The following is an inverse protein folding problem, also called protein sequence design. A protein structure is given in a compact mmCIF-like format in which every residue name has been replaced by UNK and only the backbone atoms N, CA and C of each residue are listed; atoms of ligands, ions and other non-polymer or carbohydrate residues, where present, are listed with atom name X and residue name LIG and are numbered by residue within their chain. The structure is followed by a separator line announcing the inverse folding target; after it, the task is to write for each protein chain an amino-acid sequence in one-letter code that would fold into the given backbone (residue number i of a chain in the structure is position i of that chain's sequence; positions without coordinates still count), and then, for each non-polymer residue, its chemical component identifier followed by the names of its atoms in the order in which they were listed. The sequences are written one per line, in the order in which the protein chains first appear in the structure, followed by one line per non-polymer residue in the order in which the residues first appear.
data_IF_548275947996
#
_entry.id   IF_548275947996
#
_cell.length_a   1.000
_cell.length_b   1.000
_cell.length_c   1.000
_cell.angle_alpha   90.00
_cell.angle_beta   90.00
_cell.angle_gamma   90.00
#
_symmetry.space_group_name_H-M   'P 1'
#
loop_
_entity.id
_entity.type
_entity.pdbx_description
1 polymer ?
#
# COMPACT_ATOMS: atom_id res chain seq x y z
N UNK A 1 -19.72 21.36 -0.98
CA UNK A 1 -20.23 21.01 0.02
C UNK A 1 -19.57 21.71 0.71
N UNK A 2 -20.19 22.71 2.10
CA UNK A 2 -18.99 23.59 3.08
C UNK A 2 -18.60 22.97 4.32
N UNK A 3 -17.35 22.58 4.44
CA UNK A 3 -17.00 22.03 5.80
C UNK A 3 -16.46 22.62 6.68
N UNK A 4 -16.76 22.31 7.86
CA UNK A 4 -16.46 23.29 9.35
C UNK A 4 -15.26 22.31 10.17
N UNK A 5 -14.38 22.83 10.33
CA UNK A 5 -13.55 22.34 11.45
C UNK A 5 -13.73 22.17 12.47
N UNK A 6 -14.13 21.50 13.52
CA UNK A 6 -14.56 21.30 14.89
C UNK A 6 -13.24 21.00 15.91
N UNK A 7 -11.80 20.97 15.60
CA UNK A 7 -10.72 20.34 16.36
C UNK A 7 -10.38 21.35 17.11
N UNK A 8 -10.70 22.78 17.08
CA UNK A 8 -10.12 23.56 17.98
C UNK A 8 -11.59 23.50 19.73
N UNK A 9 -12.49 23.52 19.02
CA UNK A 9 -13.69 23.05 20.06
C UNK A 9 -13.65 21.53 20.73
N UNK A 10 -13.12 20.37 19.92
CA UNK A 10 -12.68 19.30 20.98
C UNK A 10 -11.74 19.56 21.80
N UNK A 11 -10.07 19.93 20.87
CA UNK A 11 -9.10 20.56 22.33
C UNK A 11 -9.56 20.98 23.13
N UNK A 12 -10.51 22.21 23.55
CA UNK A 12 -11.36 23.07 24.29
C UNK A 12 -12.48 22.40 25.54
N UNK A 13 -12.33 21.06 24.85
CA UNK A 13 -13.65 20.71 26.22
C UNK A 13 -12.38 18.92 26.22
N UNK A 14 -11.71 18.65 25.82
CA UNK A 14 -10.84 17.71 26.04
C UNK A 14 -9.50 18.48 27.46
N UNK A 15 -8.86 19.72 26.94
CA UNK A 15 -8.07 20.53 27.94
C UNK A 15 -9.22 20.82 28.82
N UNK A 16 -10.41 20.94 29.16
CA UNK A 16 -11.24 21.56 30.19
C UNK A 16 -11.59 19.90 31.26
N UNK A 17 -11.96 18.91 30.31
CA UNK A 17 -12.41 18.01 31.20
C UNK A 17 -10.84 17.46 31.82
N UNK A 18 -9.60 17.33 31.66
CA UNK A 18 -8.10 17.46 31.95
C UNK A 18 -8.09 18.01 33.57
N UNK A 19 -8.85 18.81 34.00
CA UNK A 19 -8.39 19.95 35.13
C UNK A 19 -9.51 19.78 36.17
N UNK A 20 -10.35 19.03 36.08
CA UNK A 20 -11.45 18.70 36.62
C UNK A 20 -10.81 18.20 37.47
N UNK A 21 -10.04 17.05 37.86
CA UNK A 21 -9.28 15.99 38.51
C UNK A 21 -8.13 16.40 39.42
N UNK A 22 -8.25 17.93 39.61
CA UNK A 22 -6.92 18.71 40.77
C UNK A 22 -7.11 17.71 42.05
N UNK A 23 -6.68 17.56 42.83
CA UNK A 23 -5.96 16.91 44.15
C UNK A 23 -7.31 18.04 45.09
N UNK A 24 -8.74 17.39 45.47
CA UNK A 24 -9.31 17.71 46.48
C UNK A 24 -8.41 17.13 48.05
N UNK A 25 -7.62 18.35 48.68
CA UNK A 25 -7.31 17.88 50.22
C UNK A 25 -8.48 17.40 50.97
N UNK A 26 -8.24 16.68 51.20
CA UNK A 26 -9.07 15.73 52.48
C UNK A 26 -9.55 16.32 53.55
N UNK A 27 -10.70 17.30 53.68
CA UNK A 27 -11.16 17.93 54.97
C UNK A 27 -12.35 16.55 55.41
N UNK A 28 -11.87 15.54 56.19
CA UNK A 28 -12.99 14.77 57.34
C UNK A 28 -14.13 15.61 57.51
N UNK A 29 -15.08 15.24 56.94
CA UNK A 29 -16.40 14.74 57.56
C UNK A 29 -17.75 14.16 57.28
N UNK A 30 -18.55 13.43 57.81
CA UNK A 30 -18.91 12.07 57.48
C UNK A 30 -20.08 12.52 56.41
N UNK A 31 -20.90 11.10 55.71
CA UNK A 31 -21.97 10.61 55.37
C UNK A 31 -22.43 11.51 54.85
N UNK A 32 -22.83 11.39 52.76
CA UNK A 32 -23.98 11.17 52.58
C UNK A 32 -24.14 10.65 50.92
N UNK A 33 -24.48 9.61 50.69
CA UNK A 33 -24.82 8.99 49.37
C UNK A 33 -24.98 9.60 47.55
N UNK A 34 -23.51 9.65 47.18
CA UNK A 34 -23.63 10.33 45.86
C UNK A 34 -23.42 9.14 45.07
N UNK A 35 -23.87 9.04 43.71
CA UNK A 35 -23.53 8.11 42.67
C UNK A 35 -22.02 8.27 42.39
N UNK A 36 -21.10 7.96 42.51
CA UNK A 36 -20.01 7.14 41.59
C UNK A 36 -20.10 6.23 40.14
N UNK A 37 -21.26 6.32 40.00
CA UNK A 37 -21.16 5.43 38.58
C UNK A 37 -20.75 6.20 37.42
N UNK A 38 -20.30 7.47 37.44
CA UNK A 38 -19.86 8.16 36.55
C UNK A 38 -17.92 8.42 36.63
N UNK A 39 -17.27 7.68 37.15
CA UNK A 39 -16.18 7.38 37.43
C UNK A 39 -15.45 6.75 37.14
N UNK A 40 -15.96 5.63 36.72
CA UNK A 40 -14.92 4.46 36.09
C UNK A 40 -14.57 4.70 34.74
N UNK A 41 -13.70 5.54 34.97
CA UNK A 41 -12.70 5.92 33.44
C UNK A 41 -11.47 5.04 33.60
N UNK A 42 -12.22 4.31 32.23
CA UNK A 42 -10.98 2.55 31.99
C UNK A 42 -9.51 3.10 31.89
N UNK A 43 -9.22 3.22 32.87
CA UNK A 43 -7.81 3.56 33.33
C UNK A 43 -8.19 3.52 34.37
N UNK A 44 -7.43 2.07 35.07
CA UNK A 44 -7.52 1.85 36.39
C UNK A 44 -6.15 1.94 36.72
N UNK A 45 -5.41 2.99 36.77
CA UNK A 45 -4.24 3.49 37.58
C UNK A 45 -4.24 3.43 38.96
N UNK A 46 -3.49 2.56 39.48
CA UNK A 46 -3.00 2.31 41.28
C UNK A 46 -2.37 3.09 41.14
N UNK A 47 -2.53 4.44 42.17
CA UNK A 47 -1.50 5.08 42.17
C UNK A 47 -0.55 5.43 43.19
N UNK A 48 0.38 4.63 42.38
CA UNK A 48 2.00 4.78 42.93
C UNK A 48 2.32 6.06 42.94
N UNK A 49 2.70 6.50 44.25
CA UNK A 49 3.44 8.28 44.68
C UNK A 49 4.44 8.91 43.38
N UNK A 50 4.97 8.55 42.89
CA UNK A 50 6.40 8.19 41.69
C UNK A 50 5.62 8.63 40.62
N UNK A 51 4.64 9.40 39.77
CA UNK A 51 4.39 9.46 38.27
C UNK A 51 5.94 10.17 37.32
N UNK A 52 6.51 9.40 37.08
CA UNK A 52 7.34 9.92 35.99
C UNK A 52 6.60 9.64 34.62
N UNK A 53 6.82 11.02 34.56
CA UNK A 53 5.52 11.09 32.74
C UNK A 53 5.83 9.76 32.23
N UNK A 54 4.22 9.28 31.85
CA UNK A 54 4.08 7.95 31.09
C UNK A 54 4.16 8.93 29.97
N UNK A 55 5.56 9.00 29.33
CA UNK A 55 5.85 9.08 27.62
C UNK A 55 4.72 7.79 27.33
N UNK A 56 3.84 8.00 26.53
CA UNK A 56 3.35 7.12 25.80
C UNK A 56 4.59 6.24 24.78
N UNK A 57 4.45 5.37 25.15
CA UNK A 57 5.39 4.62 24.54
C UNK A 57 4.96 4.64 23.15
N UNK A 58 5.45 5.03 22.15
CA UNK A 58 5.15 5.48 20.95
C UNK A 58 5.18 3.70 20.29
N UNK A 59 3.98 3.51 20.10
CA UNK A 59 3.81 2.06 19.66
C UNK A 59 4.87 1.77 18.68
N UNK A 60 6.16 1.74 17.87
CA UNK A 60 6.43 1.37 16.75
C UNK A 60 5.93 0.98 15.83
N UNK A 61 5.53 1.83 14.77
CA UNK A 61 5.27 1.48 13.01
C UNK A 61 5.70 -0.06 13.07
N UNK A 62 4.72 -1.13 12.41
CA UNK A 62 5.06 -2.63 12.03
C UNK A 62 6.49 -2.22 10.98
N UNK A 63 6.87 -3.20 11.19
CA UNK A 63 8.24 -3.27 10.27
C UNK A 63 7.74 -3.55 9.05
N UNK A 64 6.90 -4.06 8.46
CA UNK A 64 6.26 -3.74 7.12
C UNK A 64 6.59 -2.42 6.25
N UNK A 65 6.00 -1.46 7.58
CA UNK A 65 6.37 -0.07 6.85
C UNK A 65 7.32 0.49 6.01
N UNK A 66 8.29 0.01 6.98
CA UNK A 66 10.05 0.00 6.33
C UNK A 66 10.26 -0.30 4.69
N UNK A 67 9.41 -1.44 4.49
CA UNK A 67 9.37 -1.98 3.09
C UNK A 67 8.80 -0.97 1.97
N UNK A 68 7.55 -0.38 2.79
CA UNK A 68 6.91 0.28 2.11
C UNK A 68 7.27 1.84 1.55
N UNK A 69 8.03 2.06 2.75
CA UNK A 69 9.27 3.71 1.90
C UNK A 69 10.01 2.68 1.03
N UNK A 70 11.06 2.17 1.75
CA UNK A 70 12.17 1.41 0.78
C UNK A 70 11.33 1.14 -1.01
N UNK A 71 10.26 0.72 -0.79
CA UNK A 71 9.58 0.72 -2.32
C UNK A 71 9.16 1.58 -2.88
N UNK A 72 8.70 2.91 -2.29
CA UNK A 72 8.09 3.81 -2.83
C UNK A 72 9.30 4.63 -2.90
N UNK A 73 10.38 4.97 -1.94
CA UNK A 73 11.83 5.60 -2.69
C UNK A 73 12.36 4.61 -4.03
N UNK A 74 12.32 3.65 -4.13
CA UNK A 74 12.63 2.63 -5.17
C UNK A 74 11.82 2.96 -6.80
N UNK A 75 10.46 3.06 -6.36
CA UNK A 75 9.43 3.36 -7.44
C UNK A 75 9.63 5.00 -8.01
N UNK A 76 10.53 5.95 -6.91
CA UNK A 76 10.69 7.27 -6.87
C UNK A 76 12.14 7.40 -8.16
N UNK A 77 13.00 6.41 -7.76
CA UNK A 77 14.40 6.49 -8.66
C UNK A 77 13.88 5.81 -10.26
N UNK A 78 13.24 4.70 -9.94
CA UNK A 78 12.78 3.89 -11.78
C UNK A 78 12.24 5.34 -12.08
N UNK A 79 11.08 6.30 -11.78
CA UNK A 79 10.53 7.65 -12.56
C UNK A 79 11.78 8.25 -12.60
N UNK A 80 12.47 8.47 -12.03
CA UNK A 80 13.84 9.36 -12.61
C UNK A 80 14.11 8.97 -13.75
N UNK A 81 14.97 7.54 -13.93
CA UNK A 81 15.47 6.87 -14.48
C UNK A 81 14.61 6.88 -16.27
N UNK A 82 13.53 6.60 -15.62
CA UNK A 82 12.81 6.68 -17.05
C UNK A 82 12.86 7.80 -17.63
N UNK A 83 12.49 8.68 -17.42
CA UNK A 83 12.88 10.07 -17.27
C UNK A 83 14.39 10.60 -18.32
N UNK A 84 15.44 9.82 -17.67
CA UNK A 84 16.52 10.20 -18.53
C UNK A 84 16.61 9.40 -19.02
N UNK A 85 16.10 8.07 -19.84
CA UNK A 85 15.80 6.87 -20.88
C UNK A 85 15.03 7.86 -21.81
N UNK A 86 14.32 8.26 -21.73
CA UNK A 86 13.36 9.10 -22.36
C UNK A 86 14.13 10.41 -23.19
N UNK A 87 14.67 10.94 -22.40
CA UNK A 87 15.69 11.82 -22.99
C UNK A 87 16.92 11.34 -23.83
N UNK A 88 17.24 10.35 -23.72
CA UNK A 88 18.07 9.49 -24.30
C UNK A 88 18.20 9.12 -25.67
N UNK A 89 16.42 8.31 -25.66
CA UNK A 89 15.66 8.35 -26.88
C UNK A 89 15.38 8.89 -27.64
N UNK A 90 14.90 10.37 -27.17
CA UNK A 90 14.89 11.43 -28.11
C UNK A 90 16.28 12.35 -29.09
N UNK A 91 17.75 12.16 -27.47
CA UNK A 91 18.86 12.35 -28.19
C UNK A 91 19.18 11.64 -28.89
N UNK A 92 18.96 10.40 -29.39
CA UNK A 92 19.76 9.08 -30.20
C UNK A 92 19.17 9.09 -31.50
N UNK A 93 17.51 9.40 -31.24
CA UNK A 93 16.77 9.41 -32.59
C UNK A 93 16.92 10.62 -33.04
N UNK A 94 17.38 11.72 -33.01
CA UNK A 94 17.62 13.32 -33.28
C UNK A 94 19.15 12.91 -34.57
N UNK A 95 18.67 13.36 -35.87
CA UNK A 95 19.80 13.21 -37.27
C UNK A 95 20.89 14.15 -36.54
N UNK A 96 22.29 13.54 -35.51
CA UNK A 96 23.27 13.91 -35.12
C UNK A 96 24.41 13.37 -35.66
N UNK A 97 25.41 13.72 -35.80
CA UNK A 97 26.84 13.15 -35.94
C UNK A 97 27.68 13.05 -35.54
N UNK A 98 27.08 12.82 -33.78
CA UNK A 98 27.62 12.25 -32.70
C UNK A 98 27.92 10.87 -32.38
N UNK A 99 29.02 10.40 -31.18
CA UNK A 99 29.10 8.55 -31.09
C UNK A 99 27.88 8.11 -30.64
N UNK A 100 27.01 7.72 -31.52
CA UNK A 100 25.53 6.35 -31.39
C UNK A 100 25.80 5.83 -30.65
N UNK A 101 27.27 4.96 -30.82
CA UNK A 101 27.50 3.68 -30.32
C UNK A 101 27.58 3.50 -29.10
N UNK A 102 27.90 4.91 -28.24
CA UNK A 102 27.79 4.90 -26.85
C UNK A 102 26.60 5.26 -26.20
N UNK A 103 25.81 6.50 -27.14
CA UNK A 103 24.43 6.86 -26.53
C UNK A 103 23.86 5.22 -26.38
N UNK A 104 23.47 4.07 -27.42
CA UNK A 104 23.45 2.70 -27.88
C UNK A 104 23.36 2.34 -26.02
N UNK A 105 24.91 2.04 -26.27
CA UNK A 105 24.85 0.95 -24.46
C UNK A 105 24.69 2.16 -23.47
N UNK A 106 24.40 2.80 -23.29
CA UNK A 106 23.85 3.61 -22.15
C UNK A 106 22.63 3.61 -22.20
N UNK A 107 21.80 3.68 -23.51
CA UNK A 107 20.00 2.84 -23.44
C UNK A 107 20.03 1.45 -23.14
N UNK A 108 20.87 0.57 -23.69
CA UNK A 108 20.34 -0.46 -23.29
C UNK A 108 21.03 -1.02 -22.27
N UNK A 109 22.21 -0.73 -20.90
CA UNK A 109 22.68 -0.08 -19.68
C UNK A 109 21.48 0.23 -19.10
N UNK A 110 20.84 1.15 -19.11
CA UNK A 110 19.29 1.86 -18.49
C UNK A 110 18.47 1.63 -18.61
N UNK A 111 17.83 0.66 -19.89
CA UNK A 111 17.03 -0.58 -19.96
C UNK A 111 16.82 -1.49 -19.12
N UNK A 112 18.45 -2.25 -18.84
CA UNK A 112 18.09 -3.49 -18.12
C UNK A 112 18.41 -3.38 -16.50
N UNK A 113 18.48 -2.15 -16.30
CA UNK A 113 18.79 -1.53 -14.70
C UNK A 113 17.36 -1.46 -14.39
N UNK A 114 16.54 -0.16 -15.36
CA UNK A 114 14.88 -0.25 -15.04
C UNK A 114 14.47 -1.58 -15.04
N UNK A 115 14.77 -2.55 -15.96
CA UNK A 115 13.90 -4.14 -15.64
C UNK A 115 14.32 -4.08 -14.10
N UNK A 116 15.75 -4.50 -13.66
CA UNK A 116 16.01 -5.00 -12.83
C UNK A 116 15.33 -4.18 -11.57
N UNK A 117 15.61 -3.34 -11.42
CA UNK A 117 14.97 -2.47 -10.20
C UNK A 117 13.31 -3.02 -10.05
N UNK A 118 12.64 -2.84 -11.20
CA UNK A 118 11.42 -3.36 -11.05
C UNK A 118 11.29 -4.67 -10.57
N UNK A 119 12.27 -5.69 -10.93
CA UNK A 119 11.83 -7.32 -10.18
C UNK A 119 12.54 -7.13 -8.99
N UNK A 120 12.64 -6.63 -8.27
CA UNK A 120 13.70 -5.79 -6.80
C UNK A 120 12.30 -5.33 -6.25
N UNK A 121 11.21 -4.25 -6.50
CA UNK A 121 10.61 -3.67 -6.03
C UNK A 121 9.30 -4.86 -6.08
N UNK A 122 8.98 -5.60 -6.93
CA UNK A 122 8.09 -6.99 -7.30
C UNK A 122 8.61 -7.85 -6.18
N UNK A 123 9.65 -8.34 -5.81
CA UNK A 123 10.53 -9.23 -5.05
C UNK A 123 10.00 -8.71 -3.54
N UNK A 124 9.83 -7.58 -3.39
CA UNK A 124 9.98 -6.35 -2.00
C UNK A 124 8.54 -6.89 -2.10
N UNK A 125 7.80 -6.37 -3.13
CA UNK A 125 5.93 -6.62 -2.63
C UNK A 125 5.41 -7.75 -2.54
N UNK A 126 6.08 -8.74 -3.13
CA UNK A 126 6.09 -10.12 -2.19
C UNK A 126 5.95 -10.76 -1.24
N UNK A 127 7.66 -10.08 -0.53
CA UNK A 127 7.71 -10.23 0.70
C UNK A 127 6.74 -10.21 1.84
N UNK A 128 5.98 -8.58 1.38
CA UNK A 128 4.88 -8.01 2.60
C UNK A 128 3.95 -9.10 2.25
N UNK A 129 3.74 -10.01 1.53
CA UNK A 129 2.43 -10.78 0.80
C UNK A 129 3.14 -12.44 2.12
N UNK A 130 4.36 -12.24 1.63
CA UNK A 130 4.69 -13.54 2.29
C UNK A 130 4.32 -13.36 4.15
N UNK A 131 5.01 -12.36 4.40
CA UNK A 131 5.13 -11.85 5.90
C UNK A 131 3.76 -11.84 6.57
N UNK A 132 2.60 -11.50 5.65
CA UNK A 132 1.22 -11.11 6.48
C UNK A 132 0.57 -12.62 6.31
N UNK A 133 1.49 -13.74 5.79
CA UNK A 133 0.86 -15.29 6.26
C UNK A 133 1.52 -15.58 7.35
N UNK A 134 2.69 -15.55 8.15
CA UNK A 134 3.08 -15.53 9.42
C UNK A 134 2.63 -14.95 10.69
N UNK A 135 1.55 -13.76 9.97
CA UNK A 135 0.91 -13.35 11.61
C UNK A 135 -0.61 -14.21 11.84
N UNK A 136 -0.41 -14.58 13.05
CA UNK A 136 -1.87 -15.73 13.80
C UNK A 136 -3.25 -15.15 13.24
N UNK A 137 -4.08 -16.02 12.76
CA UNK A 137 -5.39 -15.86 12.60
C UNK A 137 -6.43 -14.45 12.95
N UNK A 138 -5.35 -14.48 14.27
CA UNK A 138 -6.87 -13.45 15.45
C UNK A 138 -6.10 -12.36 14.90
N UNK A 139 -5.18 -12.12 14.60
CA UNK A 139 -4.77 -10.65 13.89
C UNK A 139 -5.32 -10.24 12.51
N UNK A 140 -6.79 -10.49 12.24
CA UNK A 140 -7.70 -9.79 10.67
C UNK A 140 -7.15 -8.92 10.30
N UNK A 141 -7.15 -7.87 11.33
CA UNK A 141 -6.87 -6.11 10.89
C UNK A 141 -5.48 -6.10 10.51
N UNK A 142 -4.62 -6.73 11.11
CA UNK A 142 -3.10 -6.71 10.20
C UNK A 142 -3.39 -7.56 8.81
N UNK A 143 -3.81 -8.64 8.88
CA UNK A 143 -4.15 -9.37 7.37
C UNK A 143 -4.20 -8.26 6.47
N UNK A 144 -6.27 -7.33 6.85
CA UNK A 144 -6.60 -6.85 6.24
C UNK A 144 -5.58 -5.35 5.35
N UNK A 145 -4.72 -4.90 6.72
CA UNK A 145 -4.09 -4.29 6.27
C UNK A 145 -2.94 -4.29 5.38
N UNK A 146 -2.13 -5.43 5.85
CA UNK A 146 -0.98 -5.94 4.24
C UNK A 146 -1.48 -6.18 3.09
N UNK A 147 -2.78 -6.69 2.67
CA UNK A 147 -3.53 -7.13 2.03
C UNK A 147 -4.00 -5.81 1.06
N UNK A 148 -4.09 -4.63 1.82
CA UNK A 148 -4.38 -3.25 1.33
C UNK A 148 -3.24 -2.34 0.34
N UNK A 149 -2.32 -2.21 1.22
CA UNK A 149 -0.98 -2.06 1.10
C UNK A 149 -0.26 -3.09 -0.37
N UNK A 150 -0.46 -4.40 -0.25
CA UNK A 150 0.33 -4.76 -1.18
C UNK A 150 -0.47 -4.84 -2.71
N UNK A 151 -1.65 -4.46 -2.92
CA UNK A 151 -2.10 -3.79 -3.41
C UNK A 151 -1.96 -2.55 -4.31
N UNK A 152 -1.78 -1.76 -3.27
CA UNK A 152 -1.19 -0.08 -3.87
C UNK A 152 0.06 -0.30 -4.32
N UNK A 153 1.08 -0.56 -3.57
CA UNK A 153 1.92 -0.86 -4.29
C UNK A 153 2.01 -1.81 -5.72
N UNK A 154 1.39 -2.58 -5.59
CA UNK A 154 1.40 -3.50 -6.78
C UNK A 154 0.29 -2.89 -8.32
N UNK A 155 -0.42 -1.55 -7.29
CA UNK A 155 -0.87 -0.93 -8.97
C UNK A 155 0.12 0.22 -9.03
N UNK A 156 0.61 0.99 -8.32
CA UNK A 156 1.95 1.97 -8.20
C UNK A 156 2.49 1.26 -9.60
N UNK A 157 3.23 0.02 -8.71
CA UNK A 157 4.05 -0.08 -9.63
C UNK A 157 3.52 -0.91 -11.37
N UNK A 158 2.61 -1.49 -11.52
CA UNK A 158 1.74 -1.17 -12.79
C UNK A 158 1.43 -0.19 -13.54
N UNK A 159 1.28 0.71 -12.53
CA UNK A 159 1.13 1.88 -13.66
C UNK A 159 2.22 2.67 -14.53
N UNK A 160 3.84 2.22 -13.18
CA UNK A 160 4.69 2.92 -13.80
C UNK A 160 5.52 2.16 -14.53
N UNK A 161 5.01 0.94 -14.56
CA UNK A 161 5.77 -0.25 -15.81
C UNK A 161 4.66 0.38 -17.08
N UNK A 162 3.90 0.59 -17.24
CA UNK A 162 2.60 0.64 -18.25
C UNK A 162 3.60 1.91 -18.92
N UNK A 163 3.94 2.98 -18.16
CA UNK A 163 4.34 4.37 -18.57
C UNK A 163 5.63 3.91 -19.56
N UNK A 164 6.47 3.33 -18.84
CA UNK A 164 7.88 2.64 -19.27
C UNK A 164 7.58 1.64 -20.69
N UNK A 165 6.64 1.10 -20.96
CA UNK A 165 6.88 0.31 -21.94
C UNK A 165 5.87 0.73 -23.14
N UNK A 166 4.97 2.14 -22.42
CA UNK A 166 4.78 2.82 -23.48
C UNK A 166 5.22 3.46 -24.27
N UNK A 167 6.62 4.04 -23.42
CA UNK A 167 7.76 5.20 -23.83
C UNK A 167 9.12 4.06 -24.90
N UNK A 168 9.08 2.94 -24.46
CA UNK A 168 9.77 1.67 -25.13
C UNK A 168 8.95 1.39 -26.53
N UNK A 169 7.47 1.41 -26.71
CA UNK A 169 7.04 0.95 -27.70
C UNK A 169 7.31 2.29 -29.22
N UNK A 170 6.93 3.38 -27.97
CA UNK A 170 6.63 4.36 -28.67
C UNK A 170 8.12 4.90 -29.47
N UNK A 171 9.53 4.35 -28.53
CA UNK A 171 10.75 4.57 -29.40
C UNK A 171 11.19 3.50 -30.34
N UNK A 172 10.45 2.47 -30.14
CA UNK A 172 10.87 1.23 -31.84
C UNK A 172 9.72 1.39 -32.55
N UNK A 173 8.86 1.96 -32.43
CA UNK A 173 7.95 2.59 -33.17
C UNK A 173 8.92 3.65 -33.75
N UNK A 174 9.49 4.20 -33.40
CA UNK A 174 9.79 5.44 -34.20
C UNK A 174 11.49 5.31 -34.69
N UNK A 175 12.29 4.11 -34.44
CA UNK A 175 13.00 3.52 -34.65
C UNK A 175 12.84 2.96 -36.67
N UNK A 176 12.18 1.81 -36.26
CA UNK A 176 11.30 1.56 -37.35
C UNK A 176 10.75 1.99 -38.37
N UNK A 177 9.85 2.95 -38.03
CA UNK A 177 9.20 3.98 -38.96
C UNK A 177 10.40 5.06 -40.05
N UNK A 178 11.88 5.15 -39.08
CA UNK A 178 12.64 5.44 -40.20
C UNK A 178 13.38 4.06 -41.51
N UNK A 179 13.60 3.08 -40.82
CA UNK A 179 14.39 2.22 -41.36
C UNK A 179 13.02 2.62 -42.92
N UNK A 180 11.80 2.17 -42.63
CA UNK A 180 11.15 2.13 -43.98
C UNK A 180 11.42 3.07 -44.98
N UNK A 181 11.37 4.45 -44.31
CA UNK A 181 11.49 5.42 -44.90
C UNK A 181 13.06 5.15 -45.71
N UNK A 182 14.12 4.81 -45.14
CA UNK A 182 15.35 4.61 -45.70
C UNK A 182 15.45 4.40 -46.65
N UNK A 183 14.59 2.77 -46.62
CA UNK A 183 14.63 1.64 -47.96
C UNK A 183 13.82 2.51 -49.22
N UNK A 184 12.14 3.17 -48.67
CA UNK A 184 11.63 3.29 -50.03
C UNK A 184 12.35 4.40 -50.76
N UNK A 185 13.24 5.16 -50.15
CA UNK A 185 13.52 6.50 -50.73
C UNK A 185 15.10 5.54 -51.87
N UNK A 186 15.67 4.85 -51.51
CA UNK A 186 16.28 3.78 -52.32
C UNK A 186 16.03 3.01 -53.11
N UNK A 187 15.10 2.79 -53.00
CA UNK A 187 14.11 1.71 -54.29
C UNK A 187 13.72 2.23 -54.91
N UNK A 188 13.49 3.93 -55.17
CA UNK A 188 12.71 4.79 -55.97
C UNK A 188 14.48 5.72 -56.72
N UNK A 189 15.62 5.36 -55.85
CA UNK A 189 17.01 6.31 -56.27
C UNK A 189 17.13 4.78 -57.54
N UNK A 190 17.15 3.18 -57.38
CA UNK A 190 17.29 2.43 -58.02
C UNK A 190 16.08 2.08 -58.99
N UNK A 191 14.94 2.75 -59.09
CA UNK A 191 14.08 2.30 -59.81
C UNK A 191 13.33 3.20 -60.71
N UNK A 192 13.92 4.09 -60.74
CA UNK A 192 13.42 4.89 -62.48
C UNK A 192 14.47 4.47 -63.61
N UNK A 193 15.10 3.35 -63.91
CA UNK A 193 15.30 3.32 -64.96
C UNK A 193 14.49 2.29 -66.07
N UNK A 194 12.93 2.94 -66.03
CA UNK A 194 12.17 2.60 -66.73
C UNK A 194 12.49 3.79 -68.71
N UNK A 195 13.52 2.88 -69.51
CA UNK A 195 13.60 3.25 -70.63
C UNK A 195 13.90 2.47 -71.64
N UNK A 196 13.74 1.31 -72.23
CA UNK A 196 14.13 0.50 -73.33
C UNK A 196 15.47 -0.26 -73.55
N UNK A 197 15.30 -1.32 -73.95
CA UNK A 197 16.00 -2.81 -74.36
C UNK A 197 17.43 -2.64 -74.32
N UNK A 198 17.82 -4.17 -74.63
CA UNK A 198 19.19 -4.41 -74.74
C UNK A 198 19.48 -5.08 -73.29
N UNK A 199 19.96 -6.33 -73.04
CA UNK A 199 21.35 -7.51 -72.75
C UNK A 199 22.19 -6.28 -72.35
N UNK A 200 21.66 -5.82 -71.06
CA UNK A 200 23.17 -5.19 -70.11
C UNK A 200 23.44 -6.08 -68.71
N UNK A 201 24.43 -7.55 -69.11
CA UNK A 201 24.99 -8.10 -67.67
C UNK A 201 24.87 -6.86 -66.77
N UNK A 202 23.96 -7.19 -65.48
CA UNK A 202 24.12 -5.99 -64.58
C UNK A 202 25.55 -6.29 -63.92
N UNK A 203 26.21 -5.95 -63.97
CA UNK A 203 27.51 -5.94 -63.19
C UNK A 203 27.21 -5.22 -62.52
N UNK A 204 26.61 -5.18 -61.52
CA UNK A 204 26.89 -3.96 -60.13
C UNK A 204 28.27 -3.39 -60.03
N UNK A 205 28.70 -1.96 -60.05
CA UNK A 205 29.89 -1.93 -59.95
C UNK A 205 30.05 -2.51 -58.30
N UNK A 206 31.67 -2.60 -57.77
CA UNK A 206 32.44 -3.44 -56.88
C UNK A 206 31.83 -1.85 -55.70
N UNK A 207 31.61 -0.73 -56.13
CA UNK A 207 31.29 0.40 -55.30
C UNK A 207 30.07 -0.04 -54.57
N UNK A 208 28.80 -0.10 -55.73
CA UNK A 208 27.48 -0.33 -55.29
C UNK A 208 27.42 -1.35 -54.66
N UNK A 209 28.03 -2.73 -54.70
CA UNK A 209 27.83 -4.04 -54.08
C UNK A 209 28.58 -3.57 -52.33
N UNK A 210 29.50 -2.94 -52.47
CA UNK A 210 30.07 -2.13 -50.96
C UNK A 210 28.91 -1.47 -50.27
N UNK A 211 27.96 -0.72 -51.00
CA UNK A 211 27.14 0.03 -50.70
C UNK A 211 25.68 -0.56 -49.79
N UNK A 212 25.66 -1.53 -50.62
CA UNK A 212 25.04 -2.52 -50.22
C UNK A 212 24.70 -3.63 -49.24
N UNK A 213 26.09 -4.50 -48.67
CA UNK A 213 26.93 -4.96 -48.08
C UNK A 213 26.86 -4.09 -46.89
N UNK A 214 27.27 -2.84 -46.55
CA UNK A 214 27.75 -2.13 -45.61
C UNK A 214 26.41 -1.49 -44.97
N UNK A 215 24.87 -1.13 -45.74
CA UNK A 215 23.60 -1.10 -45.73
C UNK A 215 23.13 -2.40 -44.97
N UNK A 216 23.76 -3.58 -45.62
CA UNK A 216 22.84 -4.63 -44.70
C UNK A 216 23.38 -5.39 -43.65
N UNK A 217 24.82 -4.68 -43.29
CA UNK A 217 25.50 -4.73 -42.05
C UNK A 217 24.50 -3.64 -41.36
N UNK A 218 24.52 -2.43 -41.68
CA UNK A 218 24.07 -1.48 -40.45
C UNK A 218 22.65 -1.79 -40.12
N UNK A 219 21.88 -2.59 -41.14
CA UNK A 219 20.30 -3.03 -40.96
C UNK A 219 20.30 -3.77 -39.77
N UNK A 220 21.35 -5.02 -39.92
CA UNK A 220 21.34 -6.05 -38.95
C UNK A 220 21.33 -6.05 -37.98
N UNK A 221 22.53 -5.32 -37.49
CA UNK A 221 22.98 -4.27 -36.48
C UNK A 221 21.67 -3.84 -35.57
N UNK A 222 21.19 -2.93 -36.12
CA UNK A 222 19.80 -2.34 -36.16
C UNK A 222 18.96 -3.57 -35.49
N UNK A 223 18.29 -4.53 -36.15
CA UNK A 223 17.01 -5.36 -35.63
C UNK A 223 18.11 -6.01 -34.61
N UNK A 224 19.43 -6.62 -34.33
CA UNK A 224 19.79 -6.97 -32.94
C UNK A 224 19.65 -5.57 -31.96
N UNK A 225 19.76 -4.39 -32.07
CA UNK A 225 19.45 -3.08 -30.59
C UNK A 225 18.34 -3.67 -30.48
N UNK A 226 16.85 -3.80 -31.79
CA UNK A 226 15.41 -3.87 -31.41
C UNK A 226 15.05 -5.30 -30.62
N UNK A 227 15.84 -6.04 -30.79
CA UNK A 227 15.79 -7.27 -29.91
C UNK A 227 15.55 -7.41 -29.09
N UNK A 228 16.89 -6.40 -28.40
CA UNK A 228 17.65 -6.49 -27.03
C UNK A 228 16.37 -5.86 -26.59
N UNK A 229 16.22 -4.57 -26.87
CA UNK A 229 14.63 -3.44 -26.71
C UNK A 229 13.46 -4.18 -26.19
N UNK A 230 13.25 -5.26 -27.10
CA UNK A 230 12.10 -6.02 -27.01
C UNK A 230 12.13 -6.99 -26.04
N UNK A 231 13.41 -7.40 -25.94
CA UNK A 231 13.49 -8.36 -24.94
C UNK A 231 13.35 -8.23 -23.29
N UNK A 232 14.25 -6.70 -23.17
CA UNK A 232 13.69 -6.09 -21.98
C UNK A 232 12.27 -5.73 -21.68
N UNK A 233 11.72 -5.38 -22.78
CA UNK A 233 10.09 -5.28 -22.71
C UNK A 233 9.29 -6.53 -22.53
N UNK A 234 9.63 -7.87 -23.15
CA UNK A 234 8.90 -8.76 -22.81
C UNK A 234 9.30 -8.92 -21.22
N UNK A 235 10.28 -9.08 -20.80
CA UNK A 235 10.85 -9.37 -19.65
C UNK A 235 10.15 -8.28 -18.51
N UNK A 236 9.73 -7.47 -18.81
CA UNK A 236 8.67 -6.22 -17.80
C UNK A 236 7.48 -6.98 -18.39
N UNK A 237 6.80 -7.33 -19.06
CA UNK A 237 5.39 -8.07 -19.74
C UNK A 237 4.95 -8.83 -18.41
N UNK A 238 6.04 -10.07 -18.27
CA UNK A 238 6.02 -10.69 -17.21
C UNK A 238 5.50 -9.93 -15.63
N UNK A 239 6.62 -9.06 -15.08
CA UNK A 239 6.72 -8.98 -14.23
C UNK A 239 4.82 -7.71 -13.81
N UNK A 240 4.34 -6.88 -14.84
CA UNK A 240 2.91 -6.34 -15.36
C UNK A 240 1.87 -7.98 -15.08
N UNK A 241 2.19 -8.91 -15.76
CA UNK A 241 1.36 -10.26 -15.40
C UNK A 241 1.17 -10.15 -14.19
N UNK A 242 2.33 -10.74 -13.37
CA UNK A 242 2.31 -11.02 -12.02
C UNK A 242 1.60 -9.99 -10.78
N UNK A 243 1.79 -8.70 -11.20
CA UNK A 243 1.55 -7.71 -10.82
C UNK A 243 -0.27 -7.69 -10.87
N UNK A 244 -0.46 -7.97 -12.25
CA UNK A 244 -2.13 -7.88 -12.55
C UNK A 244 -2.83 -8.87 -12.14
N UNK A 245 -2.11 -9.63 -11.62
CA UNK A 245 -2.98 -11.18 -10.42
C UNK A 245 -3.17 -10.61 -8.96
N UNK A 246 -2.47 -9.93 -8.46
CA UNK A 246 -1.82 -9.59 -7.73
C UNK A 246 -3.40 -8.20 -6.96
N UNK A 247 -3.59 -7.42 -7.78
CA UNK A 247 -4.55 -7.04 -8.21
C UNK A 247 -5.99 -7.04 -8.25
N UNK A 248 -6.07 -7.66 -9.37
CA UNK A 248 -7.30 -8.40 -9.70
C UNK A 248 -7.73 -9.37 -8.07
N UNK A 249 -7.33 -10.31 -8.01
CA UNK A 249 -7.84 -11.19 -6.55
C UNK A 249 -8.07 -10.73 -5.53
N UNK A 250 -7.33 -9.20 -5.46
CA UNK A 250 -7.91 -8.27 -4.33
C UNK A 250 -9.39 -7.60 -4.73
N UNK A 251 -10.06 -7.34 -5.60
CA UNK A 251 -11.24 -6.87 -5.91
C UNK A 251 -11.21 -5.48 -7.25
N UNK A 252 -12.30 -5.16 -7.64
CA UNK A 252 -11.78 -4.14 -7.95
C UNK A 252 -12.05 -2.81 -6.93
N UNK A 253 -11.49 -1.59 -7.22
CA UNK A 253 -10.55 -0.89 -6.40
C UNK A 253 -12.02 -0.24 -5.45
N UNK A 254 -13.51 -0.27 -6.55
CA UNK A 254 -14.47 0.46 -5.83
C UNK A 254 -15.24 -0.84 -4.76
N UNK A 255 -14.64 -2.07 -4.96
CA UNK A 255 -15.80 -2.90 -4.01
C UNK A 255 -15.11 -2.71 -1.84
N UNK A 256 -13.74 -2.22 -1.87
CA UNK A 256 -12.81 -2.46 -0.87
C UNK A 256 -13.32 -1.23 0.39
N UNK A 257 -14.02 -0.27 -0.21
CA UNK A 257 -13.94 1.12 0.67
C UNK A 257 -15.74 0.69 0.50
N UNK A 258 -16.45 0.36 0.14
CA UNK A 258 -17.75 0.27 0.25
C UNK A 258 -17.81 -1.27 1.28
N UNK A 259 -16.98 -2.15 0.30
CA UNK A 259 -17.50 -3.72 1.91
C UNK A 259 -16.83 -3.05 3.01
N UNK A 260 -15.92 -2.48 3.42
CA UNK A 260 -15.22 -1.61 4.85
C UNK A 260 -15.88 -0.80 5.36
N UNK A 261 -16.82 -0.08 4.68
CA UNK A 261 -17.89 0.68 5.27
C UNK A 261 -19.14 0.28 5.89
N UNK A 262 -19.29 -1.01 4.92
CA UNK A 262 -20.55 -1.75 5.37
C UNK A 262 -20.01 -2.74 6.48
N UNK A 263 -19.36 -3.13 6.38
CA UNK A 263 -18.63 -4.16 7.76
C UNK A 263 -18.92 -3.36 9.00
N UNK A 264 -18.31 -1.79 8.83
CA UNK A 264 -18.29 -1.21 9.67
C UNK A 264 -19.75 -0.37 10.28
N UNK A 265 -20.14 -0.65 9.15
CA UNK A 265 -21.79 -0.48 9.61
C UNK A 265 -22.62 -1.35 10.75
N UNK A 266 -22.13 -2.72 10.38
CA UNK A 266 -22.61 -3.65 10.78
C UNK A 266 -21.76 -4.21 11.86
N UNK A 267 -20.64 -3.79 12.20
CA UNK A 267 -20.01 -3.93 13.86
C UNK A 267 -20.94 -2.66 14.58
N UNK A 268 -20.68 -1.44 13.86
CA UNK A 268 -21.03 -0.53 15.05
C UNK A 268 -22.95 -0.78 15.28
N UNK A 269 -23.49 -1.06 14.58
CA UNK A 269 -24.78 -1.77 15.12
C UNK A 269 -25.39 -2.73 16.15
N UNK A 270 -23.97 -3.89 15.91
CA UNK A 270 -24.07 -4.45 17.11
C UNK A 270 -23.10 -4.29 18.16
N UNK A 271 -22.44 -3.36 18.11
CA UNK A 271 -21.69 -2.59 18.80
C UNK A 271 -23.15 -2.08 19.93
N UNK A 272 -23.77 -1.18 19.34
CA UNK A 272 -24.98 -0.44 20.14
C UNK A 272 -25.41 -1.89 20.67
N UNK A 273 -26.27 -2.48 20.52
CA UNK A 273 -26.99 -4.18 20.52
C UNK A 273 -26.19 -3.96 22.06
N UNK A 274 -25.12 -4.69 22.22
CA UNK A 274 -24.42 -4.63 23.19
C UNK A 274 -24.23 -3.69 24.27
N UNK A 275 -24.24 -2.25 23.83
CA UNK A 275 -24.33 -1.35 24.85
C UNK A 275 -25.73 -1.14 25.53
N UNK A 276 -26.96 -1.07 24.19
CA UNK A 276 -28.12 -1.12 24.98
C UNK A 276 -28.45 -2.76 26.01
N UNK A 277 -28.06 -3.74 25.83
CA UNK A 277 -27.77 -4.99 26.48
C UNK A 277 -27.37 -4.94 27.96
N UNK A 278 -26.00 -4.30 28.30
CA UNK A 278 -24.95 -3.75 29.16
C UNK A 278 -25.90 -2.80 30.14
N UNK A 279 -26.56 -1.68 29.63
CA UNK A 279 -27.12 -0.46 29.27
C UNK A 279 -28.26 -1.21 30.68
N UNK A 280 -29.34 -2.15 30.36
CA UNK A 280 -30.42 -2.88 30.80
C UNK A 280 -29.53 -3.42 31.68
N UNK A 281 -28.62 -4.59 31.87
CA UNK A 281 -27.88 -5.44 33.03
C UNK A 281 -27.68 -4.80 34.12
N UNK A 282 -27.42 -2.84 33.88
CA UNK A 282 -26.75 -2.15 34.71
C UNK A 282 -28.29 -1.95 35.31
N UNK A 283 -29.18 -1.60 34.95
CA UNK A 283 -30.08 -1.02 35.64
C UNK A 283 -30.77 -2.40 36.61
N UNK A 284 -31.12 -3.43 36.13
CA UNK A 284 -30.90 -4.46 36.88
C UNK A 284 -30.28 -5.21 37.84
N UNK A 285 -29.01 -4.54 38.12
CA UNK A 285 -27.95 -4.58 38.90
C UNK A 285 -28.37 -4.02 40.42
N UNK A 286 -28.49 -3.26 40.61
CA UNK A 286 -29.57 -2.21 41.97
C UNK A 286 -30.22 -2.96 42.63
N UNK A 287 -31.65 -3.98 41.48
CA UNK A 287 -32.65 -4.63 42.24
C UNK A 287 -31.61 -5.98 42.82
N UNK A 288 -30.84 -6.17 42.15
CA UNK A 288 -30.14 -8.03 42.62
C UNK A 288 -29.45 -7.32 43.61
N UNK A 289 -28.96 -6.34 43.55
CA UNK A 289 -28.03 -6.44 45.02
C UNK A 289 -28.97 -6.20 46.38
N UNK A 290 -30.11 -5.39 46.28
CA UNK A 290 -31.08 -5.48 47.43
C UNK A 290 -31.52 -6.99 47.47
N UNK A 291 -32.19 -7.62 46.35
CA UNK A 291 -32.32 -9.36 46.91
C UNK A 291 -30.89 -10.28 47.99
N UNK A 292 -30.24 -9.71 46.97
CA UNK A 292 -28.52 -10.67 47.76
C UNK A 292 -28.54 -9.75 49.51
N UNK A 293 -28.47 -8.60 49.77
CA UNK A 293 -28.64 -8.25 50.95
C UNK A 293 -29.34 -8.64 51.69
N UNK A 294 -31.09 -8.70 50.89
CA UNK A 294 -32.17 -9.37 52.00
C UNK A 294 -31.74 -10.60 52.46
N UNK A 295 -31.38 -11.28 51.01
CA UNK A 295 -31.09 -12.97 51.69
C UNK A 295 -30.08 -13.20 52.62
N UNK A 296 -28.93 -12.26 52.79
CA UNK A 296 -28.13 -11.94 54.05
C UNK A 296 -28.38 -11.75 55.27
N UNK A 297 -29.63 -11.03 55.27
CA UNK A 297 -30.46 -10.54 56.91
C UNK A 297 -30.76 -11.69 57.10
N UNK A 298 -31.96 -11.99 56.13
CA UNK A 298 -32.69 -13.50 56.88
C UNK A 298 -31.88 -14.79 57.12
N UNK A 299 -30.44 -15.02 56.96
CA UNK A 299 -29.69 -15.86 57.36
C UNK A 299 -29.23 -15.51 58.42
N UNK A 300 -28.72 -14.44 58.58
CA UNK A 300 -28.26 -14.06 59.97
C UNK A 300 -29.49 -14.43 60.87
N UNK A 301 -30.75 -14.04 60.85
CA UNK A 301 -31.81 -13.94 61.71
C UNK A 301 -31.76 -15.75 61.59
N UNK A 302 -31.86 -16.25 60.99
CA UNK A 302 -31.92 -18.07 61.18
C UNK A 302 -30.72 -18.33 61.75
N UNK A 303 -29.84 -17.67 61.64
CA UNK A 303 -28.42 -18.33 62.65
C UNK A 303 -28.54 -18.15 63.93
N UNK A 304 -29.14 -16.82 64.32
CA UNK A 304 -29.47 -16.33 65.33
C UNK A 304 -30.48 -17.02 66.10
N UNK A 305 -31.66 -17.80 65.98
CA UNK A 305 -32.64 -18.14 65.82
C UNK A 305 -32.31 -20.07 66.57
N UNK A 306 -30.81 -20.59 65.05
CA UNK A 306 -30.50 -22.04 65.90
C UNK A 306 -29.96 -21.87 67.25
N UNK A 307 -29.17 -20.38 66.98
CA UNK A 307 -28.15 -20.71 68.09
C UNK A 307 -28.53 -20.68 69.85
N UNK A 308 -29.66 -19.34 69.53
CA UNK A 308 -31.07 -19.44 70.92
C UNK A 308 -31.45 -20.64 71.07
N UNK A 309 -31.94 -21.20 70.32
CA UNK A 309 -32.96 -22.67 70.59
C UNK A 309 -32.07 -23.63 71.11
N UNK A 310 -30.85 -23.78 70.94
CA UNK A 310 -29.84 -24.79 70.78
C UNK A 310 -29.55 -24.05 72.45
N UNK A 311 -29.26 -23.00 72.95
CA UNK A 311 -28.87 -22.54 74.60
C UNK A 311 -29.97 -22.45 75.75
N UNK A 312 -31.18 -22.22 75.13
CA UNK A 312 -32.66 -22.45 75.83
C UNK A 312 -32.80 -24.21 76.21
N UNK A 313 -32.28 -24.97 75.22
CA UNK A 313 -32.50 -26.69 75.30
C UNK A 313 -31.48 -26.96 76.23
N UNK A 314 -30.31 -26.66 76.72
CA UNK A 314 -29.68 -26.48 77.86
C UNK A 314 -29.22 -26.09 78.93
N UNK A 315 -30.64 -25.29 79.35
CA UNK A 315 -30.72 -24.94 80.67
C UNK A 315 -31.94 -25.28 81.26
#
# INVERSE_FOLDING_TARGET
MATRSRTLLFLQYRNSFARTGGPRRPKQHPTLGVDTSERAGLIANEVDQNAEVVVELSVLPPKWIDVVDEVDDEVNRIKARITELEALHKKHLLPGFDDRMNDEKTIDMLTTNITDMFRECERKVKRIAIESQYLPASAKQNHMLHRNIQTSLATKLQELSSVFRKSQSNYLQKLRGREIRHKDTHAVETGSLDSQDDDLDAVFTDAQLQVVQNNERAITEREREINEIVKSMLGVADIFKELHTMVIDQGTVLDRIDYNIEQTNVHMEDAHKQLLQGAKYQDRSKAKLCIILLGLVVFLLFLILIFKTRSSSTA
#
